data_IF_818412243939
#
_entry.id   IF_818412243939
#
_cell.length_a   1.000
_cell.length_b   1.000
_cell.length_c   1.000
_cell.angle_alpha   90.00
_cell.angle_beta   90.00
_cell.angle_gamma   90.00
#
_symmetry.space_group_name_H-M   'P 1'
#
loop_
_entity.id
_entity.type
_entity.pdbx_description
1 polymer ?
#
# COMPACT_ATOMS: atom_id res chain seq x y z
N UNK A 1 -18.46 8.33 -3.90
CA UNK A 1 -17.70 8.26 -5.04
C UNK A 1 -17.11 9.59 -5.57
N UNK A 2 -16.23 10.17 -5.89
CA UNK A 2 -15.32 11.27 -6.45
C UNK A 2 -14.54 11.17 -7.23
N UNK A 3 -14.62 11.69 -8.65
CA UNK A 3 -13.57 11.09 -9.93
C UNK A 3 -13.37 13.19 -9.90
N UNK A 4 -11.79 13.15 -10.45
CA UNK A 4 -11.46 14.35 -10.75
C UNK A 4 -11.68 14.57 -12.13
N UNK A 5 -12.30 16.21 -12.40
CA UNK A 5 -12.53 16.54 -13.65
C UNK A 5 -11.85 15.65 -14.70
N UNK A 6 -12.22 15.19 -16.03
CA UNK A 6 -11.87 14.70 -17.02
C UNK A 6 -11.33 13.36 -16.83
N UNK A 7 -11.69 12.49 -15.55
CA UNK A 7 -11.24 11.46 -15.22
C UNK A 7 -12.53 10.51 -15.60
N UNK A 8 -12.29 9.27 -16.18
CA UNK A 8 -13.44 8.86 -16.34
C UNK A 8 -12.95 6.76 -15.94
N UNK A 9 -14.13 6.68 -15.21
CA UNK A 9 -13.89 5.29 -15.04
C UNK A 9 -13.80 4.31 -16.58
N UNK A 10 -13.24 3.35 -16.61
CA UNK A 10 -13.16 2.39 -17.88
C UNK A 10 -14.56 1.77 -17.55
N UNK A 11 -15.64 0.89 -18.44
CA UNK A 11 -16.57 0.11 -18.24
C UNK A 11 -16.64 -0.96 -17.46
N UNK A 12 -15.06 -1.37 -17.07
CA UNK A 12 -15.17 -2.48 -16.37
C UNK A 12 -14.04 -2.14 -15.31
N UNK A 13 -13.99 -1.26 -14.27
CA UNK A 13 -12.07 -0.41 -13.67
C UNK A 13 -12.73 -0.88 -12.25
N UNK A 14 -13.53 -1.03 -11.44
CA UNK A 14 -14.01 -0.92 -10.17
C UNK A 14 -14.73 -1.94 -10.06
N UNK A 15 -14.82 -2.82 -9.29
CA UNK A 15 -16.15 -3.68 -8.50
C UNK A 15 -15.93 -3.30 -7.54
N UNK A 16 -16.89 -2.50 -6.59
CA UNK A 16 -16.89 -1.85 -5.17
C UNK A 16 -17.72 -3.10 -4.59
N UNK A 17 -17.05 -3.41 -3.86
CA UNK A 17 -17.86 -4.37 -2.70
C UNK A 17 -17.98 -3.81 -0.76
N UNK A 18 -19.08 -4.13 -1.05
CA UNK A 18 -19.59 -3.73 0.72
C UNK A 18 -20.04 -5.33 1.44
N UNK A 19 -19.90 -5.42 2.51
CA UNK A 19 -20.04 -6.65 2.57
C UNK A 19 -21.57 -6.40 3.55
N UNK A 20 -21.97 -4.89 4.22
CA UNK A 20 -22.85 -4.66 4.61
C UNK A 20 -23.08 -3.43 4.15
N UNK A 21 -24.49 -2.55 4.82
CA UNK A 21 -24.18 -1.01 4.71
C UNK A 21 -23.22 -0.44 5.44
N UNK A 22 -22.67 0.24 4.86
CA UNK A 22 -21.70 0.87 5.13
C UNK A 22 -21.55 2.50 5.56
N UNK A 23 -21.34 2.99 6.14
CA UNK A 23 -21.29 4.69 6.26
C UNK A 23 -20.33 5.62 6.80
N UNK A 24 -20.08 7.11 5.79
CA UNK A 24 -18.83 7.94 6.16
C UNK A 24 -17.82 7.41 5.62
N UNK A 25 -18.16 6.43 4.38
CA UNK A 25 -17.11 6.55 3.60
C UNK A 25 -16.42 7.39 2.26
N UNK A 26 -15.31 7.39 2.09
CA UNK A 26 -14.58 8.30 1.04
C UNK A 26 -13.72 7.59 0.46
N UNK A 27 -14.70 7.99 -1.28
CA UNK A 27 -13.44 7.00 -1.74
C UNK A 27 -13.31 8.29 -2.84
N UNK A 28 -12.49 9.12 -3.25
CA UNK A 28 -11.57 9.66 -4.64
C UNK A 28 -10.50 9.31 -5.05
N UNK A 29 -11.10 9.05 -6.67
CA UNK A 29 -9.74 8.76 -7.85
C UNK A 29 -10.00 9.55 -8.35
N UNK A 30 -8.10 10.28 -8.61
CA UNK A 30 -8.27 11.38 -9.49
C UNK A 30 -7.25 10.85 -10.76
N UNK A 31 -7.34 9.37 -11.26
CA UNK A 31 -6.27 8.99 -11.85
C UNK A 31 -7.38 8.06 -12.65
N UNK A 32 -7.32 8.77 -14.34
CA UNK A 32 -7.85 7.43 -15.45
C UNK A 32 -7.36 5.63 -15.23
N UNK A 33 -5.80 6.17 -15.19
CA UNK A 33 -4.92 4.94 -15.45
C UNK A 33 -4.74 3.60 -14.20
N UNK A 34 -5.96 3.94 -13.39
CA UNK A 34 -6.15 2.57 -12.08
C UNK A 34 -6.74 1.64 -12.69
N UNK A 35 -6.48 0.52 -12.44
CA UNK A 35 -7.32 -0.90 -13.03
C UNK A 35 -7.29 -1.51 -11.98
N UNK A 36 -8.36 -1.73 -10.97
CA UNK A 36 -8.57 -2.22 -9.94
C UNK A 36 -9.23 -3.69 -10.29
N UNK A 37 -8.87 -4.74 -9.58
CA UNK A 37 -10.06 -6.11 -9.90
C UNK A 37 -10.97 -6.03 -8.36
N UNK A 38 -10.72 -5.06 -7.43
CA UNK A 38 -11.22 -5.10 -6.67
C UNK A 38 -11.47 -4.16 -5.58
N UNK A 39 -12.28 -3.08 -5.59
CA UNK A 39 -12.35 -1.77 -3.83
C UNK A 39 -13.11 -2.41 -2.71
N UNK A 40 -12.83 -2.92 -1.91
CA UNK A 40 -13.81 -3.68 -0.68
C UNK A 40 -13.37 -2.17 -0.09
N UNK A 41 -14.99 -2.54 0.40
CA UNK A 41 -15.17 -1.52 1.70
C UNK A 41 -15.34 -2.31 2.82
N UNK A 42 -14.78 -2.83 3.97
CA UNK A 42 -15.19 -3.46 5.05
C UNK A 42 -15.97 -3.06 6.17
N UNK A 43 -16.14 -1.67 6.33
CA UNK A 43 -17.00 -0.96 7.44
C UNK A 43 -16.81 0.85 7.20
N UNK A 44 -17.36 1.40 8.59
CA UNK A 44 -17.90 2.55 8.32
C UNK A 44 -16.61 3.39 8.68
N UNK A 45 -16.43 4.49 8.14
CA UNK A 45 -15.29 5.22 7.78
C UNK A 45 -14.57 5.29 7.18
N UNK A 46 -14.57 4.29 6.44
CA UNK A 46 -13.42 3.71 5.37
C UNK A 46 -13.12 5.13 4.35
N UNK A 47 -11.62 5.37 4.37
CA UNK A 47 -10.95 6.55 3.44
C UNK A 47 -9.84 6.01 2.19
N UNK A 48 -10.51 6.00 0.94
CA UNK A 48 -9.79 5.63 0.16
C UNK A 48 -9.67 6.81 -0.76
N UNK A 49 -8.28 7.64 -0.84
CA UNK A 49 -7.74 8.64 -1.60
C UNK A 49 -6.67 8.31 -2.94
N UNK A 50 -7.35 8.16 -3.64
CA UNK A 50 -5.80 7.84 -5.19
C UNK A 50 -6.04 9.17 -5.97
N UNK A 51 -4.37 10.07 -6.22
CA UNK A 51 -4.69 10.78 -6.74
C UNK A 51 -4.29 10.78 -8.01
N UNK A 52 -4.18 12.11 -8.51
CA UNK A 52 -3.96 11.88 -10.68
C UNK A 52 -2.39 10.89 -10.70
N UNK A 53 -2.17 10.77 -11.59
CA UNK A 53 -0.96 10.20 -12.37
C UNK A 53 -0.75 8.47 -11.61
N UNK A 54 -1.65 7.88 -10.88
CA UNK A 54 -1.47 6.67 -10.13
C UNK A 54 -1.57 6.09 -11.53
N UNK A 55 -0.58 4.88 -12.02
CA UNK A 55 -0.93 3.71 -12.42
C UNK A 55 -1.22 2.13 -12.18
N UNK A 56 -1.95 1.54 -11.98
CA UNK A 56 -1.79 0.20 -11.37
C UNK A 56 -2.75 -0.82 -12.35
N UNK A 57 -1.95 -1.47 -13.16
CA UNK A 57 -2.15 -2.36 -14.16
C UNK A 57 -3.09 -3.82 -13.57
N UNK A 58 -3.13 -4.04 -12.37
CA UNK A 58 -4.30 -5.06 -11.58
C UNK A 58 -3.99 -4.68 -10.22
N UNK A 59 -5.24 -4.75 -9.25
CA UNK A 59 -4.87 -4.10 -8.03
C UNK A 59 -6.49 -4.60 -7.48
N UNK A 60 -6.25 -5.44 -6.00
CA UNK A 60 -7.10 -4.96 -5.00
C UNK A 60 -6.79 -4.35 -3.75
N UNK A 61 -7.78 -3.85 -3.59
CA UNK A 61 -7.56 -2.72 -2.47
C UNK A 61 -8.30 -3.01 -1.57
N UNK A 62 -8.23 -3.20 -0.25
CA UNK A 62 -9.06 -3.40 0.90
C UNK A 62 -8.88 -2.31 2.14
N UNK A 63 -9.71 -1.66 2.08
CA UNK A 63 -10.18 -0.71 3.40
C UNK A 63 -11.17 -0.78 4.21
N UNK A 64 -10.87 -1.38 5.51
CA UNK A 64 -11.98 -1.65 6.84
C UNK A 64 -12.32 -0.69 7.75
N UNK A 65 -12.82 -0.94 8.32
CA UNK A 65 -14.02 -0.02 9.57
C UNK A 65 -12.34 1.24 9.64
N UNK A 66 -12.57 2.47 9.48
CA UNK A 66 -11.94 3.38 10.46
C UNK A 66 -10.49 3.39 9.75
N UNK A 67 -10.26 2.80 8.43
CA UNK A 67 -8.89 2.54 8.25
C UNK A 67 -9.07 3.69 6.83
N UNK A 68 -7.76 3.87 6.45
CA UNK A 68 -7.12 4.32 5.22
C UNK A 68 -5.97 4.07 4.89
N UNK A 69 -6.56 4.67 2.92
CA UNK A 69 -5.37 3.89 1.84
C UNK A 69 -5.03 5.47 1.57
N UNK A 70 -4.12 6.01 1.11
CA UNK A 70 -4.20 7.26 0.49
C UNK A 70 -2.52 6.59 -0.56
N UNK A 71 -2.68 7.24 -1.62
CA UNK A 71 -1.49 7.51 -2.79
C UNK A 71 -1.44 8.42 -3.11
N UNK A 72 -0.65 9.58 -3.12
CA UNK A 72 -0.08 10.81 -3.55
C UNK A 72 1.06 10.33 -5.04
N UNK A 73 0.12 10.90 -5.74
CA UNK A 73 0.74 10.29 -7.22
C UNK A 73 1.70 11.01 -7.57
N UNK A 74 3.12 10.61 -8.76
CA UNK A 74 2.54 9.20 -8.85
C UNK A 74 2.80 7.86 -8.53
N UNK A 75 1.79 7.32 -8.71
CA UNK A 75 2.38 5.94 -8.44
C UNK A 75 2.19 4.55 -9.16
N UNK A 76 3.42 4.21 -9.89
CA UNK A 76 3.52 2.91 -10.66
C UNK A 76 3.59 1.89 -9.96
N UNK A 77 2.83 0.96 -10.28
CA UNK A 77 2.33 -0.06 -10.07
C UNK A 77 2.27 -1.07 -11.50
N UNK A 78 3.46 -1.81 -11.73
CA UNK A 78 3.83 -2.51 -13.29
C UNK A 78 3.17 -3.22 -13.39
N UNK A 79 2.53 -4.40 -12.33
CA UNK A 79 1.66 -5.11 -12.36
C UNK A 79 0.60 -5.30 -11.33
N UNK A 80 0.23 -6.33 -10.51
CA UNK A 80 -0.48 -6.82 -9.39
C UNK A 80 0.22 -5.95 -8.29
N UNK A 81 -0.59 -5.49 -7.59
CA UNK A 81 -0.54 -5.01 -6.18
C UNK A 81 -2.13 -5.24 -5.14
N UNK A 82 -1.89 -5.77 -4.00
CA UNK A 82 -2.43 -5.48 -2.96
C UNK A 82 -2.46 -4.40 -1.83
N UNK A 83 -3.07 -3.53 -1.18
CA UNK A 83 -2.88 -2.74 -0.53
C UNK A 83 -4.01 -3.21 0.23
N UNK A 84 -4.46 -3.40 1.59
CA UNK A 84 -4.98 -3.68 2.76
C UNK A 84 -4.48 -3.08 3.87
N UNK A 85 -5.79 -2.05 4.30
CA UNK A 85 -5.68 -1.40 5.20
C UNK A 85 -6.93 -1.69 6.21
N UNK A 86 -6.43 -1.99 6.97
CA UNK A 86 -7.92 -3.08 8.53
C UNK A 86 -7.37 -2.49 9.53
N UNK A 87 -8.79 -2.32 10.43
CA UNK A 87 -8.96 -2.03 11.81
C UNK A 87 -8.33 -0.66 12.41
N UNK A 88 -8.74 0.30 11.51
CA UNK A 88 -8.30 1.58 11.51
C UNK A 88 -6.95 2.02 11.39
N UNK A 89 -6.46 1.44 10.84
CA UNK A 89 -4.46 1.48 10.20
C UNK A 89 -4.86 2.19 9.33
N UNK A 90 -3.83 2.70 8.72
CA UNK A 90 -3.32 3.14 7.39
C UNK A 90 -1.82 2.61 6.44
N UNK A 91 -2.66 3.03 5.10
CA UNK A 91 -1.04 3.03 4.40
C UNK A 91 -1.35 4.20 3.50
N UNK A 92 -0.18 4.92 3.83
CA UNK A 92 0.12 6.51 2.77
C UNK A 92 1.22 6.35 2.36
N UNK A 93 1.12 6.19 0.40
CA UNK A 93 2.46 6.23 -0.12
C UNK A 93 2.40 7.78 -0.06
N UNK A 94 4.04 8.35 -0.21
CA UNK A 94 4.11 9.86 -0.80
C UNK A 94 4.17 9.73 -2.82
N UNK A 95 4.98 10.93 -3.07
CA UNK A 95 4.61 10.62 -4.61
C UNK A 95 6.04 9.78 -4.98
N UNK A 96 6.00 9.51 -6.36
CA UNK A 96 7.10 9.04 -7.36
C UNK A 96 7.77 7.49 -6.52
N UNK A 97 6.41 6.69 -6.56
CA UNK A 97 6.46 5.37 -6.58
C UNK A 97 6.60 4.45 -7.35
N UNK A 98 7.38 3.22 -7.24
CA UNK A 98 7.53 2.29 -8.42
C UNK A 98 7.66 0.91 -7.50
N UNK A 99 6.30 0.52 -8.01
CA UNK A 99 5.72 -0.90 -7.17
C UNK A 99 5.60 -2.25 -8.44
N UNK A 100 7.06 -2.70 -8.41
CA UNK A 100 7.08 -4.10 -9.00
C UNK A 100 6.28 -4.84 -9.24
N UNK A 101 6.10 -6.02 -9.82
CA UNK A 101 4.52 -7.38 -9.75
C UNK A 101 4.70 -8.08 -8.59
N UNK A 102 3.43 -8.04 -8.08
CA UNK A 102 3.28 -8.88 -6.81
C UNK A 102 3.40 -7.97 -5.49
N UNK A 103 3.52 -6.58 -5.41
CA UNK A 103 3.41 -6.31 -4.23
C UNK A 103 2.18 -6.45 -2.87
N UNK A 104 2.89 -6.62 -2.04
CA UNK A 104 1.85 -6.78 -1.13
C UNK A 104 2.15 -5.85 0.34
N UNK A 105 1.10 -4.89 0.28
CA UNK A 105 1.16 -3.85 1.52
C UNK A 105 -0.36 -4.36 2.19
N UNK A 106 0.29 -4.58 3.80
CA UNK A 106 -1.42 -5.17 4.28
C UNK A 106 -0.67 -4.66 6.10
N UNK A 107 -1.46 -3.66 6.39
CA UNK A 107 -1.52 -3.31 7.58
C UNK A 107 -1.77 -4.00 9.03
N UNK A 108 -2.94 -5.48 8.69
CA UNK A 108 -2.32 -6.77 9.65
C UNK A 108 -2.67 -7.54 9.14
N UNK A 109 -2.37 -9.04 10.08
CA UNK A 109 -2.72 -10.60 10.10
C UNK A 109 -4.13 -9.91 10.15
N UNK A 110 -4.67 -11.25 9.28
CA UNK A 110 -6.22 -10.91 9.20
C UNK A 110 -7.00 -11.95 10.70
N UNK A 111 -6.25 -12.62 11.03
CA UNK A 111 -6.43 -13.58 12.89
C UNK A 111 -5.54 -12.67 13.88
N UNK A 112 -5.96 -12.75 14.82
CA UNK A 112 -5.38 -12.88 15.90
C UNK A 112 -5.10 -14.07 16.34
N UNK A 113 -2.88 -13.10 16.56
CA UNK A 113 -2.14 -14.45 17.14
C UNK A 113 -1.94 -13.80 18.80
N UNK A 114 -1.96 -15.00 20.13
CA UNK A 114 -1.94 -14.51 21.14
C UNK A 114 -1.28 -15.22 21.86
N UNK A 115 -0.42 -14.87 22.67
CA UNK A 115 0.29 -15.53 23.45
C UNK A 115 -0.66 -16.81 24.52
N UNK A 116 0.01 -17.90 24.67
CA UNK A 116 -1.40 -18.79 25.04
C UNK A 116 -1.36 -18.97 26.57
N UNK A 117 -0.55 -18.09 27.65
CA UNK A 117 -0.73 -18.26 28.93
C UNK A 117 -1.07 -16.81 29.25
N UNK A 118 -1.30 -15.77 28.85
CA UNK A 118 -1.51 -14.34 29.08
C UNK A 118 -2.81 -13.84 28.44
N UNK A 119 -2.87 -13.95 27.38
CA UNK A 119 -3.85 -14.33 26.12
C UNK A 119 -3.96 -12.58 25.87
N UNK A 120 -2.45 -12.31 25.64
CA UNK A 120 -2.01 -10.84 24.80
C UNK A 120 -1.73 -11.52 23.71
N UNK A 121 -2.28 -10.51 22.85
CA UNK A 121 -1.97 -10.20 21.26
C UNK A 121 -0.40 -9.63 20.98
N UNK A 122 0.29 -10.63 20.00
CA UNK A 122 1.39 -10.88 19.90
C UNK A 122 1.68 -9.99 18.08
N UNK A 123 0.33 -10.00 17.19
CA UNK A 123 0.53 -9.65 16.16
C UNK A 123 -0.28 -8.07 15.77
N UNK A 124 0.12 -7.54 15.14
CA UNK A 124 -0.01 -6.08 14.68
C UNK A 124 -2.06 -6.15 14.90
N UNK A 125 -2.53 -4.94 15.03
CA UNK A 125 -3.96 -4.49 15.21
C UNK A 125 -3.88 -2.85 14.77
N UNK A 126 -4.59 -2.20 13.58
CA UNK A 126 -4.64 -1.31 13.32
C UNK A 126 -3.18 -0.64 13.20
N UNK A 127 -2.14 -1.45 12.44
CA UNK A 127 -0.92 -0.96 11.71
C UNK A 127 -0.77 0.77 10.89
N UNK A 128 0.14 0.70 10.94
CA UNK A 128 0.33 2.15 10.02
C UNK A 128 1.33 1.84 9.12
N UNK A 129 1.43 1.89 7.79
CA UNK A 129 2.16 2.07 6.92
C UNK A 129 2.26 3.22 6.42
N UNK A 130 3.97 3.84 6.28
CA UNK A 130 4.42 4.89 5.28
C UNK A 130 5.43 4.44 4.10
N UNK A 131 5.11 4.97 3.20
CA UNK A 131 6.33 4.85 2.09
C UNK A 131 6.37 6.24 1.82
N UNK A 132 7.78 6.29 2.14
CA UNK A 132 8.05 8.10 1.66
C UNK A 132 8.04 8.62 -0.20
N UNK A 133 8.90 9.71 -0.35
CA UNK A 133 8.82 9.93 -1.92
C UNK A 133 9.57 8.97 -2.34
N UNK A 134 9.64 9.17 -3.72
CA UNK A 134 10.60 8.06 -4.33
C UNK A 134 11.29 6.77 -4.08
N UNK A 135 10.45 6.12 -3.74
CA UNK A 135 10.44 4.75 -2.93
C UNK A 135 10.14 3.58 -4.37
N UNK A 136 11.52 2.95 -3.97
CA UNK A 136 11.13 1.44 -5.52
C UNK A 136 10.85 0.37 -4.35
N UNK A 137 9.74 -0.68 -4.46
CA UNK A 137 9.49 -2.00 -4.01
C UNK A 137 9.46 -3.12 -5.12
N UNK A 138 10.51 -3.85 -4.90
CA UNK A 138 10.50 -4.55 -5.57
C UNK A 138 9.87 -5.65 -5.72
N UNK A 139 9.77 -6.81 -7.06
CA UNK A 139 8.77 -7.77 -7.38
C UNK A 139 8.73 -8.65 -6.02
N UNK A 140 7.36 -8.60 -5.47
CA UNK A 140 6.94 -9.80 -4.45
C UNK A 140 7.69 -9.59 -3.10
N UNK A 141 7.75 -7.90 -3.16
CA UNK A 141 7.83 -6.81 -1.47
C UNK A 141 6.92 -6.97 -0.76
N UNK A 142 7.21 -7.53 0.16
CA UNK A 142 6.04 -7.47 1.15
C UNK A 142 6.47 -6.48 2.30
N UNK A 143 5.37 -5.60 2.70
CA UNK A 143 5.74 -4.50 3.47
C UNK A 143 3.95 -4.84 4.51
N UNK A 144 4.67 -4.76 6.09
CA UNK A 144 3.22 -5.16 6.78
C UNK A 144 3.62 -4.11 8.28
N UNK A 145 2.90 -4.41 9.35
CA UNK A 145 2.82 -3.72 10.42
C UNK A 145 2.91 -2.61 10.28
N UNK A 146 3.56 -1.88 11.83
CA UNK A 146 4.11 -0.72 11.59
C UNK A 146 5.31 -0.11 11.17
N UNK A 147 5.24 0.19 9.87
CA UNK A 147 6.38 0.43 8.91
C UNK A 147 6.18 1.32 8.04
N UNK A 148 7.75 1.90 7.83
CA UNK A 148 7.82 3.26 7.62
C UNK A 148 9.05 3.10 6.78
N UNK A 149 9.10 3.46 5.45
CA UNK A 149 9.68 3.39 4.34
C UNK A 149 10.22 4.33 4.17
N UNK A 150 11.78 5.06 3.88
CA UNK A 150 12.07 6.42 3.93
C UNK A 150 12.20 6.83 2.45
N UNK A 151 12.25 8.38 2.19
CA UNK A 151 12.49 8.39 1.12
C UNK A 151 13.80 7.85 0.45
N UNK A 152 13.80 7.92 -1.24
CA UNK A 152 14.60 7.74 -2.24
C UNK A 152 15.01 5.96 -1.63
N UNK A 153 14.34 5.14 -0.68
CA UNK A 153 14.63 3.72 -0.45
C UNK A 153 14.17 2.57 -1.53
N UNK A 154 15.00 1.51 -1.34
CA UNK A 154 14.64 0.58 -2.42
C UNK A 154 14.29 -0.69 -1.28
N UNK A 155 13.38 -1.83 -1.76
CA UNK A 155 12.95 -2.53 -0.90
C UNK A 155 13.27 -3.08 -2.13
N UNK A 156 14.61 -5.10 -1.84
CA UNK A 156 14.70 -5.55 -3.01
C UNK A 156 13.54 -6.67 -3.03
N UNK A 157 13.89 -7.39 -4.36
CA UNK A 157 12.91 -8.60 -4.87
C UNK A 157 12.86 -9.66 -3.59
N UNK A 158 11.41 -9.87 -3.20
CA UNK A 158 10.88 -11.05 -2.26
C UNK A 158 11.36 -10.36 -0.86
N UNK A 159 11.82 -9.72 -0.79
CA UNK A 159 11.82 -8.86 1.17
C UNK A 159 10.78 -8.52 1.70
N UNK A 160 10.40 -9.31 2.76
CA UNK A 160 9.60 -8.12 4.03
C UNK A 160 9.82 -7.26 4.66
N UNK A 161 9.55 -6.21 4.92
CA UNK A 161 9.78 -5.26 5.96
C UNK A 161 8.41 -5.36 6.46
N UNK A 162 8.85 -5.53 8.14
CA UNK A 162 7.45 -6.13 8.99
C UNK A 162 7.99 -5.26 10.15
N UNK A 163 7.18 -4.58 10.52
CA UNK A 163 7.56 -3.35 11.76
C UNK A 163 8.68 -2.91 12.01
N UNK A 164 8.88 -2.43 11.09
CA UNK A 164 10.42 -1.62 11.15
C UNK A 164 10.51 -0.53 10.12
N UNK A 165 11.23 0.63 10.21
CA UNK A 165 11.94 1.59 9.90
C UNK A 165 12.95 1.12 9.04
N UNK A 166 12.82 1.84 7.37
CA UNK A 166 13.74 1.82 6.59
C UNK A 166 14.11 2.79 6.71
N UNK A 167 15.63 3.36 6.63
CA UNK A 167 15.89 4.80 6.51
C UNK A 167 15.71 5.57 5.21
N UNK A 168 16.31 6.44 4.77
CA UNK A 168 15.90 7.34 3.48
C UNK A 168 16.88 6.52 3.29
N UNK A 169 17.46 6.72 1.40
CA UNK A 169 18.30 6.49 0.52
C UNK A 169 18.94 5.39 0.80
N UNK A 170 18.56 4.21 1.23
CA UNK A 170 18.82 2.72 1.37
C UNK A 170 18.34 1.75 0.87
N UNK A 171 19.16 0.51 0.35
CA UNK A 171 18.55 -0.57 -0.09
C UNK A 171 18.67 -1.70 1.05
N UNK A 172 17.11 -2.18 1.49
CA UNK A 172 16.59 -3.27 2.15
C UNK A 172 16.72 -4.59 1.47
N UNK A 173 17.34 -6.13 1.86
CA UNK A 173 16.98 -7.27 1.26
C UNK A 173 16.56 -8.50 2.50
N UNK A 174 15.87 -9.40 2.32
CA UNK A 174 15.41 -10.35 2.65
C UNK A 174 14.49 -10.39 3.55
N UNK A 175 14.18 -11.31 4.69
CA UNK A 175 13.00 -12.29 5.24
C UNK A 175 13.68 -12.64 6.93
N UNK A 176 13.95 -11.64 7.54
CA UNK A 176 13.11 -10.25 7.91
C UNK A 176 14.26 -9.24 6.78
N UNK A 177 13.92 -7.61 5.91
CA UNK A 177 14.59 -7.09 5.31
C UNK A 177 15.90 -6.60 6.28
N UNK A 178 16.63 -6.46 5.73
CA UNK A 178 18.14 -5.53 6.27
C UNK A 178 18.66 -5.20 5.17
N UNK A 179 19.60 -4.10 6.01
CA UNK A 179 20.22 -3.07 5.38
C UNK A 179 21.30 -3.75 4.64
N UNK A 180 21.45 -3.48 2.99
CA UNK A 180 22.60 -3.95 2.62
C UNK A 180 23.56 -2.92 1.68
N UNK A 181 22.73 -1.69 1.55
CA UNK A 181 23.28 -0.60 1.16
C UNK A 181 22.70 0.65 1.78
N UNK A 182 23.99 1.92 1.85
CA UNK A 182 23.47 3.10 2.05
C UNK A 182 23.71 4.29 1.48
N UNK A 183 23.11 4.66 0.99
CA UNK A 183 23.41 6.51 0.36
C UNK A 183 23.75 5.93 -1.09
N UNK A 184 22.24 5.20 -1.32
CA UNK A 184 22.21 5.12 -2.34
C UNK A 184 20.79 6.10 -3.20
N UNK A 185 20.59 6.25 -4.34
CA UNK A 185 20.09 6.88 -5.97
C UNK A 185 19.68 5.68 -6.10
N UNK A 186 18.21 5.61 -7.00
CA UNK A 186 17.58 4.90 -8.38
C UNK A 186 17.17 5.59 -9.08
N UNK A 187 16.75 4.91 -10.77
CA UNK A 187 16.26 5.89 -11.38
C UNK A 187 15.47 5.09 -11.83
N UNK A 188 13.58 5.93 -12.57
CA UNK A 188 13.35 5.34 -13.55
C UNK A 188 13.43 4.46 -14.55
N UNK A 189 14.59 5.55 -15.45
CA UNK A 189 15.13 4.74 -16.80
C UNK A 189 16.37 3.60 -16.26
N UNK A 190 16.85 2.80 -17.43
CA UNK A 190 18.05 1.79 -17.30
C UNK A 190 18.99 2.43 -18.11
N UNK A 191 19.34 4.01 -17.92
CA UNK A 191 20.04 4.42 -19.21
C UNK A 191 21.44 4.13 -18.38
N UNK A 192 23.01 3.92 -19.12
CA UNK A 192 24.12 3.84 -18.51
C UNK A 192 24.72 5.16 -18.05
#
# INVERSE_FOLDING_TARGET
LYLADGASLPDKTIELFTTYPVRDVVIAIGSPMIWLHSLSVGGDGATVFIDQDCSMTAGDLYCGAGSRIVLHGPVIATRSAIVDARNGGSIVADADQLWAANVYIATDDMHRLEDRTTGERLNPYGAHIRLGSHVWLGRDAVITGHSDVGDGAVVGHGSLVRGQKVPPHTAVVGVPARVVREDIAWRHDDAP
#
